data_IF_444322276063
#
_entry.id   IF_444322276063
#
_cell.length_a   1.000
_cell.length_b   1.000
_cell.length_c   1.000
_cell.angle_alpha   90.00
_cell.angle_beta   90.00
_cell.angle_gamma   90.00
#
_symmetry.space_group_name_H-M   'P 1'
#
loop_
_entity.id
_entity.type
_entity.pdbx_description
1 polymer ?
#
# COMPACT_ATOMS: atom_id res chain seq x y z
N UNK A 1 2.79 -6.33 -24.80
CA UNK A 1 2.31 -6.78 -23.36
C UNK A 1 2.23 -5.43 -22.43
N UNK A 2 1.85 -5.31 -21.60
CA UNK A 2 1.20 -4.32 -21.24
C UNK A 2 2.01 -3.81 -19.46
N UNK A 3 2.79 -3.04 -19.32
CA UNK A 3 3.63 -2.56 -18.20
C UNK A 3 3.29 -3.37 -16.96
N UNK A 4 1.54 -3.91 -16.64
CA UNK A 4 1.31 -4.76 -15.03
C UNK A 4 1.63 -5.63 -15.36
N UNK A 5 1.86 -6.39 -16.68
CA UNK A 5 2.28 -7.94 -16.68
C UNK A 5 3.83 -8.61 -16.72
N UNK A 6 4.37 -7.66 -17.04
CA UNK A 6 6.33 -6.85 -16.44
C UNK A 6 6.53 -7.02 -15.88
N UNK A 7 5.78 -6.04 -14.60
CA UNK A 7 6.40 -5.77 -13.62
C UNK A 7 5.58 -7.08 -12.57
N UNK A 8 4.46 -7.73 -12.97
CA UNK A 8 4.38 -9.17 -12.06
C UNK A 8 4.96 -10.08 -12.44
N UNK A 9 5.52 -10.15 -13.48
CA UNK A 9 6.99 -11.27 -14.33
C UNK A 9 7.94 -11.01 -13.39
N UNK A 10 8.43 -9.30 -13.35
CA UNK A 10 9.79 -9.42 -12.40
C UNK A 10 9.76 -9.36 -11.00
N UNK A 11 8.27 -9.20 -9.96
CA UNK A 11 8.52 -9.67 -9.02
C UNK A 11 8.40 -10.75 -8.77
N UNK A 12 7.53 -12.10 -9.31
CA UNK A 12 8.06 -13.39 -9.29
C UNK A 12 9.06 -14.28 -9.44
N UNK A 13 10.22 -13.25 -10.16
CA UNK A 13 11.51 -13.68 -10.77
C UNK A 13 12.05 -12.83 -9.77
N UNK A 14 11.54 -12.44 -8.40
CA UNK A 14 12.76 -11.96 -7.84
C UNK A 14 13.05 -10.76 -7.59
N UNK A 15 13.40 -10.04 -8.90
CA UNK A 15 13.63 -8.85 -9.46
C UNK A 15 12.90 -7.68 -9.31
N UNK A 16 12.88 -7.49 -7.99
CA UNK A 16 12.25 -6.42 -7.72
C UNK A 16 12.68 -4.86 -7.91
N UNK A 17 14.13 -4.79 -7.81
CA UNK A 17 14.51 -3.76 -8.43
C UNK A 17 14.13 -3.26 -9.97
N UNK A 18 14.11 -4.53 -10.63
CA UNK A 18 13.87 -4.17 -11.99
C UNK A 18 12.28 -3.71 -12.66
N UNK A 19 11.44 -4.24 -11.20
CA UNK A 19 9.95 -4.27 -11.67
C UNK A 19 9.61 -2.84 -10.81
N UNK A 20 10.21 -2.51 -9.77
CA UNK A 20 10.10 -1.01 -9.49
C UNK A 20 10.53 -0.07 -10.83
N UNK A 21 11.55 -0.35 -10.77
CA UNK A 21 11.87 0.63 -11.86
C UNK A 21 11.63 0.93 -13.34
N UNK A 22 10.58 -0.19 -13.76
CA UNK A 22 9.66 -0.85 -15.15
C UNK A 22 8.30 0.41 -14.43
N UNK A 23 8.08 0.37 -13.30
CA UNK A 23 6.53 0.82 -12.88
C UNK A 23 7.16 2.11 -12.28
N UNK A 24 7.95 2.56 -11.94
CA UNK A 24 8.06 4.30 -11.35
C UNK A 24 9.08 5.12 -12.53
N UNK A 25 9.49 4.67 -13.38
CA UNK A 25 9.96 5.55 -14.84
C UNK A 25 9.08 5.95 -15.30
N UNK A 26 7.56 5.54 -14.87
CA UNK A 26 6.55 6.30 -15.70
C UNK A 26 5.42 6.64 -14.73
N UNK A 27 5.63 6.61 -13.64
CA UNK A 27 4.71 7.24 -12.49
C UNK A 27 4.98 8.61 -11.95
N UNK A 28 3.88 9.54 -12.14
CA UNK A 28 3.58 10.76 -11.67
C UNK A 28 3.39 10.60 -10.30
N UNK A 29 2.31 9.54 -9.40
CA UNK A 29 2.67 9.36 -8.03
C UNK A 29 2.46 7.95 -7.60
N UNK A 30 3.29 7.85 -6.41
CA UNK A 30 3.39 6.53 -5.61
C UNK A 30 2.28 6.31 -4.55
N UNK A 31 1.13 5.97 -4.59
CA UNK A 31 0.93 5.69 -3.12
C UNK A 31 1.39 4.29 -2.28
N UNK A 32 1.34 4.51 -1.43
CA UNK A 32 1.29 3.22 -0.25
C UNK A 32 0.47 2.77 0.55
N UNK A 33 -0.38 1.36 0.95
CA UNK A 33 -1.02 1.09 2.17
C UNK A 33 -0.45 0.74 2.85
N UNK A 34 -0.14 1.23 4.32
CA UNK A 34 0.31 -0.32 5.55
C UNK A 34 -0.79 -0.19 6.30
N UNK A 35 -1.10 -1.59 6.86
CA UNK A 35 -1.94 -1.75 7.81
C UNK A 35 -1.42 -2.88 8.78
N UNK A 36 -2.34 -2.82 9.70
CA UNK A 36 -2.13 -3.53 10.54
C UNK A 36 -3.20 -4.91 11.10
N UNK A 37 -2.59 -6.17 10.27
CA UNK A 37 -3.54 -6.97 10.17
C UNK A 37 -3.55 -7.87 11.89
N UNK A 38 -5.16 -7.29 11.76
CA UNK A 38 -6.00 -8.30 13.27
C UNK A 38 -6.45 -9.50 12.93
N UNK A 39 -5.34 -10.56 13.64
CA UNK A 39 -5.93 -12.07 13.44
C UNK A 39 -6.98 -12.26 14.51
N UNK A 40 -8.06 -10.82 14.83
CA UNK A 40 -8.85 -11.17 15.95
C UNK A 40 -10.18 -12.31 15.46
N UNK A 41 -11.31 -13.14 15.58
CA UNK A 41 -11.85 -14.08 14.81
C UNK A 41 -13.35 -12.50 15.27
N UNK A 42 -13.43 -12.16 14.20
CA UNK A 42 -14.77 -10.81 14.61
C UNK A 42 -15.61 -12.20 14.27
N UNK A 43 -16.95 -12.36 15.13
CA UNK A 43 -18.01 -13.41 15.29
C UNK A 43 -18.97 -13.59 13.91
N UNK A 44 -18.27 -12.68 13.34
CA UNK A 44 -19.46 -12.52 12.48
C UNK A 44 -19.20 -11.73 11.19
N UNK A 45 -18.63 -12.40 10.08
CA UNK A 45 -17.50 -12.39 8.47
C UNK A 45 -16.64 -12.53 7.79
N UNK A 46 -16.99 -13.95 6.99
CA UNK A 46 -15.91 -14.91 6.56
C UNK A 46 -15.67 -14.61 5.39
N UNK A 47 -15.27 -12.63 5.55
CA UNK A 47 -14.71 -12.62 3.90
C UNK A 47 -13.62 -11.07 4.06
N UNK A 48 -13.30 -10.98 4.86
CA UNK A 48 -12.55 -9.70 4.96
C UNK A 48 -11.93 -9.42 5.93
N UNK A 49 -11.23 -10.50 6.50
CA UNK A 49 -9.77 -10.69 7.27
C UNK A 49 -8.76 -10.07 6.43
N UNK A 50 -8.71 -10.12 5.19
CA UNK A 50 -7.48 -9.54 4.10
C UNK A 50 -7.56 -8.03 3.58
N UNK A 51 -8.68 -7.36 4.15
CA UNK A 51 -8.53 -5.84 3.24
C UNK A 51 -8.12 -5.11 4.61
N UNK A 52 -7.18 -4.03 4.53
CA UNK A 52 -6.96 -2.86 5.74
C UNK A 52 -8.75 -2.37 5.87
N UNK A 53 -9.19 -1.98 6.74
CA UNK A 53 -9.80 -0.88 7.34
C UNK A 53 -8.92 0.57 7.06
N UNK A 54 -9.99 1.62 6.70
CA UNK A 54 -9.13 2.69 6.74
C UNK A 54 -8.87 3.06 8.13
N UNK A 55 -9.72 2.61 9.60
CA UNK A 55 -9.28 2.95 10.83
C UNK A 55 -7.88 2.36 11.43
N UNK A 56 -7.25 1.15 10.58
CA UNK A 56 -6.09 0.32 10.66
C UNK A 56 -5.01 0.27 9.84
N UNK A 57 -5.44 1.87 8.64
CA UNK A 57 -4.11 1.86 7.50
C UNK A 57 -3.14 3.39 8.08
N UNK A 58 -2.09 3.07 7.18
CA UNK A 58 -1.43 4.81 6.44
C UNK A 58 -1.27 4.25 5.20
N UNK A 59 -1.71 5.16 4.66
CA UNK A 59 -2.00 5.71 3.48
C UNK A 59 -0.67 6.93 3.31
N UNK A 60 0.02 6.83 2.26
CA UNK A 60 1.23 7.62 1.80
C UNK A 60 0.69 7.81 -0.02
N UNK A 61 0.92 9.55 -0.05
CA UNK A 61 0.92 9.97 -1.52
C UNK A 61 1.74 10.66 -1.82
N UNK A 62 2.64 10.16 -2.50
CA UNK A 62 3.71 10.81 -3.24
C UNK A 62 3.46 11.25 -4.51
N UNK A 63 3.90 12.81 -5.20
CA UNK A 63 4.00 13.04 -5.98
C UNK A 63 5.69 12.90 -6.15
N UNK A 64 5.84 12.09 -7.67
CA UNK A 64 7.65 11.30 -7.38
C UNK A 64 7.98 12.74 -8.44
N UNK A 65 7.22 13.94 -8.99
CA UNK A 65 7.79 14.70 -10.04
C UNK A 65 8.16 15.93 -9.12
N UNK A 66 6.82 16.41 -8.40
CA UNK A 66 7.33 17.29 -7.20
C UNK A 66 7.91 17.22 -6.00
N UNK A 67 7.96 16.09 -5.67
CA UNK A 67 8.39 15.49 -4.33
C UNK A 67 7.73 15.84 -2.98
N UNK A 68 6.18 16.10 -3.04
CA UNK A 68 5.33 16.70 -2.17
C UNK A 68 4.55 15.04 -1.61
N UNK A 69 4.63 14.95 -0.48
CA UNK A 69 4.21 13.49 0.31
C UNK A 69 3.02 14.33 1.36
N UNK A 70 1.76 13.53 1.19
CA UNK A 70 0.85 13.12 2.48
C UNK A 70 0.31 12.00 2.73
N UNK A 71 0.23 11.85 4.01
CA UNK A 71 -0.26 11.29 5.00
C UNK A 71 -1.42 10.92 6.03
N UNK A 72 -1.90 9.87 5.42
CA UNK A 72 -3.25 9.52 5.85
C UNK A 72 -3.37 8.59 7.05
N UNK A 73 -3.57 8.94 8.27
CA UNK A 73 -3.39 7.94 9.77
C UNK A 73 -4.84 7.78 10.12
N UNK A 74 -4.81 6.22 9.98
CA UNK A 74 -6.18 5.79 10.43
C UNK A 74 -6.71 5.97 12.05
N UNK A 75 -8.08 6.63 11.96
CA UNK A 75 -8.39 7.12 13.40
C UNK A 75 -7.99 5.94 14.18
N UNK A 76 -7.82 4.67 14.23
CA UNK A 76 -7.22 4.16 15.60
C UNK A 76 -5.92 4.30 15.81
N UNK A 77 -4.89 5.13 15.23
CA UNK A 77 -3.99 5.43 15.58
C UNK A 77 -4.16 6.98 16.06
N UNK A 78 -5.01 7.73 16.09
CA UNK A 78 -5.13 8.97 15.97
C UNK A 78 -5.34 9.36 17.66
N UNK A 79 -5.01 8.33 18.40
CA UNK A 79 -5.79 8.36 20.29
C UNK A 79 -4.43 8.62 20.62
N UNK A 80 -4.57 9.75 21.75
CA UNK A 80 -3.71 10.76 22.48
C UNK A 80 -2.70 9.89 22.95
N UNK A 81 -1.17 10.28 22.53
CA UNK A 81 0.00 9.53 23.13
C UNK A 81 -0.07 8.94 24.49
N UNK A 82 1.21 8.37 25.46
CA UNK A 82 0.91 8.47 26.78
C UNK A 82 0.54 9.80 27.46
#
# INVERSE_FOLDING_TARGET
MTTKDDFKQQIKAGNIRDALTLSLGEAVELEITTWVSSSSPAPHSSAELDQPTSDCQMRTRMNIVDGEINNEVGSEFMGNGP
#
